data_IF_888119698489
#
_entry.id   IF_888119698489
#
_cell.length_a   1.000
_cell.length_b   1.000
_cell.length_c   1.000
_cell.angle_alpha   90.00
_cell.angle_beta   90.00
_cell.angle_gamma   90.00
#
_symmetry.space_group_name_H-M   'P 1'
#
loop_
_entity.id
_entity.type
_entity.pdbx_description
1 polymer ?
#
# COMPACT_ATOMS: atom_id res chain seq x y z
N UNK A 1 14.61 -15.82 12.58
CA UNK A 1 14.63 -14.61 13.43
C UNK A 1 14.07 -14.95 14.89
N UNK A 2 14.55 -13.95 15.95
CA UNK A 2 13.98 -14.32 17.22
C UNK A 2 12.12 -13.81 17.28
N UNK A 3 11.20 -14.11 18.08
CA UNK A 3 10.37 -13.82 18.44
C UNK A 3 9.84 -12.36 18.62
N UNK A 4 10.61 -11.94 19.03
CA UNK A 4 10.58 -10.22 19.28
C UNK A 4 10.65 -9.58 17.55
N UNK A 5 11.55 -10.10 16.78
CA UNK A 5 11.68 -9.84 15.87
C UNK A 5 10.11 -9.80 14.60
N UNK A 6 9.77 -10.79 14.73
CA UNK A 6 8.55 -11.59 13.70
C UNK A 6 7.96 -10.33 14.71
N UNK A 7 7.55 -10.34 15.69
CA UNK A 7 6.45 -9.45 16.30
C UNK A 7 6.37 -7.99 15.73
N UNK A 8 7.77 -7.29 15.97
CA UNK A 8 7.93 -5.93 15.35
C UNK A 8 7.62 -5.80 14.19
N UNK A 9 8.58 -6.85 13.24
CA UNK A 9 7.93 -6.71 11.68
C UNK A 9 6.42 -6.65 11.10
N UNK A 10 5.51 -7.70 12.10
CA UNK A 10 4.34 -7.67 11.42
C UNK A 10 3.69 -6.48 12.09
N UNK A 11 3.86 -5.86 13.21
CA UNK A 11 3.63 -4.80 14.00
C UNK A 11 3.68 -3.29 12.71
N UNK A 12 5.12 -3.22 12.18
CA UNK A 12 5.49 -2.20 11.48
C UNK A 12 5.12 -2.22 10.04
N UNK A 13 4.68 -3.66 9.34
CA UNK A 13 3.93 -4.08 8.47
C UNK A 13 2.29 -3.20 8.13
N UNK A 14 1.73 -3.51 9.53
CA UNK A 14 0.00 -2.81 9.21
C UNK A 14 0.24 -1.77 8.61
N UNK A 15 0.37 -0.31 9.05
CA UNK A 15 0.48 0.58 8.52
C UNK A 15 0.69 0.66 6.68
N UNK A 16 1.79 0.22 6.39
CA UNK A 16 1.68 -0.55 5.15
C UNK A 16 0.65 -0.99 4.22
N UNK A 17 0.05 -2.14 4.79
CA UNK A 17 -0.98 -3.07 4.46
C UNK A 17 -2.14 -2.43 4.45
N UNK A 18 -2.41 -1.32 5.66
CA UNK A 18 -3.28 -0.35 6.01
C UNK A 18 -3.16 0.69 4.52
N UNK A 19 -2.61 1.30 4.09
CA UNK A 19 -2.05 2.16 3.04
C UNK A 19 -2.63 1.42 1.60
N UNK A 20 -2.26 -0.09 1.68
CA UNK A 20 -2.86 -0.89 0.01
C UNK A 20 -3.99 -1.02 0.13
N UNK A 21 -4.76 -1.59 1.26
CA UNK A 21 -6.17 -1.74 1.78
C UNK A 21 -6.97 -0.20 1.38
N UNK A 22 -6.76 1.02 2.11
CA UNK A 22 -7.17 2.49 1.48
C UNK A 22 -7.48 2.63 0.28
N UNK A 23 -5.75 1.78 -0.56
CA UNK A 23 -5.64 3.06 -1.90
C UNK A 23 -6.80 1.51 -3.10
N UNK A 24 -6.62 0.33 -2.32
CA UNK A 24 -7.45 -0.16 -3.48
C UNK A 24 -9.09 0.06 -3.22
N UNK A 25 -10.04 0.28 -2.34
CA UNK A 25 -10.96 1.39 -1.49
C UNK A 25 -11.11 2.46 -2.35
N UNK A 26 -10.11 3.33 -1.80
CA UNK A 26 -10.63 4.70 -2.54
C UNK A 26 -9.50 4.87 -3.45
N UNK A 27 -9.58 4.57 -4.58
CA UNK A 27 -8.25 4.67 -5.51
C UNK A 27 -8.21 6.25 -5.96
N UNK A 28 -9.61 6.89 -6.16
CA UNK A 28 -9.55 8.27 -6.39
C UNK A 28 -8.88 8.70 -5.15
N UNK A 29 -9.03 8.98 -4.21
CA UNK A 29 -8.55 9.96 -3.08
C UNK A 29 -7.31 9.83 -2.65
N UNK A 30 -6.98 8.37 -3.21
CA UNK A 30 -5.38 8.15 -2.96
C UNK A 30 -4.07 8.87 -3.91
N UNK A 31 -4.95 8.63 -5.28
CA UNK A 31 -4.41 9.63 -6.33
C UNK A 31 -4.12 11.02 -5.69
N UNK A 32 -4.88 11.61 -5.49
CA UNK A 32 -5.19 12.80 -4.82
C UNK A 32 -4.50 13.04 -4.02
N UNK A 33 -4.14 12.62 -2.75
CA UNK A 33 -3.55 12.89 -1.60
C UNK A 33 -2.09 13.62 -1.68
N UNK A 34 -1.42 13.32 -2.61
CA UNK A 34 -0.09 13.55 -3.24
C UNK A 34 -0.03 14.62 -4.08
N UNK A 35 -1.48 15.03 -4.27
CA UNK A 35 -1.02 16.34 -5.41
C UNK A 35 -2.21 17.09 -4.98
N UNK A 36 -3.13 17.48 -4.24
CA UNK A 36 -4.16 18.23 -3.53
C UNK A 36 -3.60 19.43 -2.85
N UNK A 37 -2.22 19.32 -2.60
CA UNK A 37 -1.57 20.64 -2.09
C UNK A 37 -0.97 21.32 -2.65
N UNK A 38 -0.79 20.79 -4.13
CA UNK A 38 -0.26 21.48 -5.11
C UNK A 38 -1.11 22.85 -6.19
N UNK A 39 -2.48 22.02 -5.90
CA UNK A 39 -3.02 23.37 -6.55
C UNK A 39 -4.06 23.89 -6.13
N UNK A 40 -4.45 25.05 -5.60
CA UNK A 40 -4.04 25.64 -4.87
C UNK A 40 -6.54 26.11 -5.51
N UNK A 41 -6.68 25.34 -5.35
CA UNK A 41 -8.55 25.16 -5.32
C UNK A 41 -9.13 24.31 -6.75
N UNK A 42 -8.54 23.74 -7.55
CA UNK A 42 -9.07 22.96 -8.46
C UNK A 42 -9.63 21.79 -8.28
N UNK A 43 -10.21 21.20 -8.76
CA UNK A 43 -11.59 20.20 -8.60
C UNK A 43 -10.65 18.85 -9.71
N UNK A 44 -9.76 18.60 -9.25
CA UNK A 44 -8.84 17.40 -10.14
C UNK A 44 -9.67 16.21 -10.44
N UNK A 45 -9.94 16.01 -11.54
CA UNK A 45 -10.49 14.80 -11.92
C UNK A 45 -9.43 13.67 -12.50
N UNK A 46 -9.17 12.95 -12.15
CA UNK A 46 -7.98 11.69 -12.17
C UNK A 46 -9.02 11.07 -13.37
N UNK A 47 -8.32 10.44 -14.65
CA UNK A 47 -9.00 9.95 -15.82
C UNK A 47 -9.05 8.43 -14.87
N UNK A 48 -10.29 7.87 -15.73
CA UNK A 48 -11.06 6.87 -15.15
C UNK A 48 -9.64 5.68 -14.78
N UNK A 49 -8.86 5.55 -16.33
CA UNK A 49 -7.57 4.94 -16.53
C UNK A 49 -6.91 4.71 -15.60
N UNK A 50 -6.75 6.24 -14.93
CA UNK A 50 -5.29 6.22 -13.66
C UNK A 50 -5.99 5.91 -12.33
N UNK A 51 -7.48 5.66 -12.23
CA UNK A 51 -8.22 5.39 -10.87
C UNK A 51 -8.13 3.47 -11.15
N UNK A 52 -8.11 3.15 -12.21
CA UNK A 52 -8.08 1.49 -12.79
C UNK A 52 -6.97 1.24 -12.59
N UNK A 53 -6.11 1.62 -12.87
CA UNK A 53 -4.71 1.38 -12.54
C UNK A 53 -3.69 1.12 -10.96
N UNK A 54 -4.48 2.55 -10.30
CA UNK A 54 -3.92 2.52 -8.99
C UNK A 54 -4.43 1.62 -8.20
N UNK A 55 -5.91 1.32 -8.28
CA UNK A 55 -6.43 -0.01 -7.53
C UNK A 55 -5.48 -1.15 -8.34
N UNK A 56 -5.34 -1.47 -9.04
CA UNK A 56 -4.54 -2.59 -9.69
C UNK A 56 -3.35 -2.76 -9.09
N UNK A 57 -2.72 -1.47 -9.04
CA UNK A 57 -1.42 -1.57 -8.61
C UNK A 57 -1.60 -2.02 -7.02
N UNK A 58 -2.28 -1.20 -6.22
CA UNK A 58 -2.62 -1.63 -5.24
C UNK A 58 -3.27 -2.70 -4.44
N UNK A 59 -3.22 -3.25 -5.26
CA UNK A 59 -3.80 -4.95 -4.94
C UNK A 59 -2.74 -5.30 -5.20
N UNK A 60 -2.03 -5.85 -6.28
CA UNK A 60 -0.96 -5.91 -6.56
C UNK A 60 0.37 -5.77 -5.76
N UNK A 61 0.28 -4.69 -4.97
CA UNK A 61 1.60 -3.79 -4.44
C UNK A 61 1.05 -4.98 -3.08
N UNK A 62 0.16 -4.84 -2.35
CA UNK A 62 -0.10 -5.79 -1.42
C UNK A 62 0.20 -7.13 -1.69
N UNK A 63 -0.75 -7.80 -2.55
CA UNK A 63 0.13 -9.19 -2.78
C UNK A 63 1.74 -9.32 -2.24
N UNK A 64 2.21 -8.74 -3.55
CA UNK A 64 3.62 -8.85 -3.36
C UNK A 64 4.17 -8.57 -2.23
N UNK A 65 3.94 -7.41 -0.89
CA UNK A 65 4.37 -6.92 -0.25
C UNK A 65 4.14 -8.39 1.24
N UNK A 66 3.04 -8.83 1.09
CA UNK A 66 2.59 -9.81 1.84
C UNK A 66 3.76 -11.30 1.38
N UNK A 67 3.64 -11.73 0.26
CA UNK A 67 4.85 -12.54 -0.02
C UNK A 67 6.36 -12.52 0.58
N UNK A 68 6.82 -10.70 0.30
CA UNK A 68 7.74 -10.55 0.51
C UNK A 68 8.57 -10.53 2.00
N UNK A 69 7.14 -10.25 3.04
CA UNK A 69 7.30 -10.20 4.11
C UNK A 69 7.08 -11.84 5.01
N UNK A 70 6.38 -12.98 4.17
CA UNK A 70 6.13 -14.25 4.40
C UNK A 70 7.48 -14.46 4.01
N UNK A 71 8.27 -14.13 3.12
CA UNK A 71 9.52 -15.05 2.34
C UNK A 71 10.68 -14.51 3.51
N UNK A 72 11.10 -13.72 3.97
CA UNK A 72 11.47 -12.62 5.02
C UNK A 72 11.80 -13.43 6.13
N UNK A 73 10.36 -13.77 7.01
CA UNK A 73 9.93 -14.58 7.98
C UNK A 73 10.32 -16.30 7.58
N UNK A 74 10.27 -16.80 6.72
CA UNK A 74 10.97 -18.36 6.33
C UNK A 74 12.03 -18.19 6.33
N UNK A 75 12.73 -17.54 5.47
CA UNK A 75 14.51 -17.46 5.14
C UNK A 75 15.03 -17.45 6.39
N UNK A 76 14.42 -16.92 7.12
CA UNK A 76 15.13 -16.71 8.64
C UNK A 76 15.12 -18.02 9.66
N UNK A 77 14.73 -18.90 9.26
CA UNK A 77 14.30 -20.35 9.82
C UNK A 77 14.92 -21.52 9.50
N UNK A 78 15.42 -20.99 7.62
CA UNK A 78 16.37 -21.93 6.94
C UNK A 78 17.95 -21.22 7.31
#
# INVERSE_FOLDING_TARGET
MSAGEIFLTIVFSLPIIFVFLYTAAFPRDSLLFGEKWKYKNQNLEPSEDAIKYTKKKAIIGLIVFVLFILLLITSSYY
#
